data_IF_472189221616
#
_entry.id   IF_472189221616
#
_cell.length_a   1.000
_cell.length_b   1.000
_cell.length_c   1.000
_cell.angle_alpha   90.00
_cell.angle_beta   90.00
_cell.angle_gamma   90.00
#
_symmetry.space_group_name_H-M   'P 1'
#
loop_
_entity.id
_entity.type
_entity.pdbx_description
1 polymer ?
#
# COMPACT_ATOMS: atom_id res chain seq x y z
N UNK A 1 1.27 12.46 3.28
CA UNK A 1 1.08 11.13 2.17
C UNK A 1 -0.66 11.52 1.91
N UNK A 2 -1.02 11.27 0.79
CA UNK A 2 -2.35 10.76 0.66
C UNK A 2 -2.67 9.91 -0.29
N UNK A 3 -3.55 8.64 -0.09
CA UNK A 3 -4.09 7.55 -0.78
C UNK A 3 -5.05 8.60 -1.58
N UNK A 4 -4.51 8.30 -3.31
CA UNK A 4 -5.73 8.50 -4.52
C UNK A 4 -6.23 7.38 -4.62
N UNK A 5 -5.85 5.97 -4.57
CA UNK A 5 -6.55 4.94 -5.41
C UNK A 5 -5.68 3.43 -4.70
N UNK A 6 -6.22 2.20 -4.41
CA UNK A 6 -6.23 1.05 -4.18
C UNK A 6 -6.75 -0.18 -5.36
N UNK A 7 -5.63 -0.58 -5.84
CA UNK A 7 -5.96 -1.77 -6.11
C UNK A 7 -6.14 -3.17 -5.34
N UNK A 8 -6.98 -3.62 -6.03
CA UNK A 8 -7.69 -5.06 -4.78
C UNK A 8 -7.60 -5.55 -5.82
N UNK A 9 -7.00 -6.66 -6.77
CA UNK A 9 -6.80 -7.42 -7.59
C UNK A 9 -6.83 -7.32 -8.67
N UNK A 10 -8.22 -7.16 -9.12
CA UNK A 10 -8.59 -6.73 -10.46
C UNK A 10 -9.48 -5.15 -10.48
N UNK A 11 -9.58 -4.55 -9.12
CA UNK A 11 -10.91 -3.95 -8.66
C UNK A 11 -10.10 -2.50 -8.15
N UNK A 12 -10.19 -1.70 -8.69
CA UNK A 12 -10.19 -0.36 -8.43
C UNK A 12 -10.45 0.06 -7.53
N UNK A 13 -10.09 1.03 -6.21
CA UNK A 13 -10.67 1.97 -5.40
C UNK A 13 -10.45 3.27 -5.29
N UNK A 14 -11.04 4.22 -5.36
CA UNK A 14 -10.45 5.93 -5.96
C UNK A 14 -11.31 6.42 -4.83
N UNK A 15 -10.03 7.48 -4.19
CA UNK A 15 -10.61 8.18 -2.78
C UNK A 15 -10.76 7.20 -1.38
N UNK A 16 -10.12 6.59 -1.19
CA UNK A 16 -10.46 6.11 -0.13
C UNK A 16 -11.10 6.61 1.21
N UNK A 17 -12.27 6.24 1.82
CA UNK A 17 -12.69 6.78 2.68
C UNK A 17 -12.42 6.77 4.20
N UNK A 18 -12.21 7.04 5.38
CA UNK A 18 -11.65 6.83 6.56
C UNK A 18 -11.71 5.95 7.18
N UNK A 19 -13.04 5.25 6.74
CA UNK A 19 -12.91 3.31 7.53
C UNK A 19 -12.02 2.54 6.96
N UNK A 20 -11.92 2.92 5.39
CA UNK A 20 -10.96 1.68 4.18
C UNK A 20 -10.21 1.25 4.92
N UNK A 21 -10.17 -0.37 5.46
CA UNK A 21 -8.92 -1.36 5.78
C UNK A 21 -8.51 -1.34 4.67
N UNK A 22 -7.29 -1.80 4.60
CA UNK A 22 -5.76 -1.90 3.64
C UNK A 22 -5.76 -3.47 3.83
N UNK A 23 -5.47 -4.49 2.59
CA UNK A 23 -5.22 -5.96 2.70
C UNK A 23 -3.76 -6.42 2.33
N UNK A 24 -3.84 -7.31 2.60
CA UNK A 24 -2.31 -8.09 2.05
C UNK A 24 -2.83 -7.92 0.36
N UNK A 25 -1.69 -7.97 -0.31
CA UNK A 25 -1.55 -7.56 -1.51
C UNK A 25 -2.32 -6.26 -2.35
N UNK A 26 -3.26 -5.50 -1.65
CA UNK A 26 -3.39 -4.02 -1.83
C UNK A 26 -2.49 -3.69 -2.67
N UNK A 27 -2.64 -2.69 -3.81
CA UNK A 27 -1.29 -2.01 -4.21
C UNK A 27 -1.97 -0.48 -3.99
N UNK A 28 -1.21 0.33 -3.48
CA UNK A 28 -1.70 2.24 -3.16
C UNK A 28 -0.98 2.91 -4.37
N UNK A 29 -1.45 3.93 -5.04
CA UNK A 29 -1.00 5.31 -5.68
C UNK A 29 -1.27 6.42 -4.28
N UNK A 30 -0.21 6.49 -4.16
CA UNK A 30 -0.30 7.52 -3.03
C UNK A 30 0.49 9.10 -3.21
N UNK A 31 0.07 10.24 -3.37
CA UNK A 31 0.82 11.45 -3.66
C UNK A 31 1.62 12.49 -2.16
N UNK A 32 2.80 13.36 -1.78
CA UNK A 32 2.93 13.84 -1.30
C UNK A 32 3.98 13.95 -0.97
N UNK A 33 4.64 14.93 0.33
CA UNK A 33 5.97 15.21 0.15
C UNK A 33 7.54 14.35 0.07
N UNK A 34 8.14 14.00 -0.77
CA UNK A 34 9.67 13.09 -0.58
C UNK A 34 9.92 12.34 0.38
N UNK A 35 9.85 13.00 1.27
CA UNK A 35 10.31 12.77 3.31
C UNK A 35 9.33 11.46 2.94
N UNK A 36 8.58 11.66 2.66
CA UNK A 36 6.75 10.76 3.17
C UNK A 36 7.26 9.32 2.30
N UNK A 37 7.73 9.64 1.30
CA UNK A 37 7.86 8.00 0.66
C UNK A 37 8.94 7.23 1.27
N UNK A 38 9.40 7.20 2.13
CA UNK A 38 10.32 6.20 2.34
C UNK A 38 9.67 5.06 3.88
N UNK A 39 8.82 6.25 4.66
CA UNK A 39 8.30 5.93 5.84
C UNK A 39 6.62 5.16 5.15
N UNK A 40 6.30 5.46 4.06
CA UNK A 40 5.30 4.92 3.48
C UNK A 40 5.65 3.49 2.97
N UNK A 41 6.85 3.58 2.27
CA UNK A 41 7.23 2.35 1.57
C UNK A 41 7.60 0.75 3.22
N UNK A 42 8.49 1.41 3.97
CA UNK A 42 8.21 0.83 5.34
C UNK A 42 7.04 0.20 5.85
N UNK A 43 5.79 1.25 6.14
CA UNK A 43 5.02 0.60 5.87
C UNK A 43 3.79 -0.09 5.25
N UNK A 44 4.23 -0.57 3.73
CA UNK A 44 3.71 -1.08 2.68
C UNK A 44 4.82 -2.29 2.41
N UNK A 45 5.79 -2.22 2.97
CA UNK A 45 6.83 -3.50 3.01
C UNK A 45 5.93 -5.02 3.83
N UNK A 46 5.59 -5.76 3.38
CA UNK A 46 5.23 -6.83 4.72
C UNK A 46 6.34 -7.83 4.43
N UNK A 47 6.44 -8.12 6.09
CA UNK A 47 7.84 -8.83 6.17
C UNK A 47 8.13 -9.50 5.01
N UNK A 48 9.32 -9.86 4.40
CA UNK A 48 9.45 -10.70 3.37
C UNK A 48 9.50 -12.09 3.93
N UNK A 49 8.42 -12.73 3.96
CA UNK A 49 8.34 -14.54 3.49
C UNK A 49 9.56 -14.42 3.16
N UNK A 50 11.04 -15.24 4.31
CA UNK A 50 11.86 -16.09 4.21
C UNK A 50 12.07 -16.91 2.87
N UNK A 51 12.32 -17.13 1.24
CA UNK A 51 12.00 -17.91 0.94
C UNK A 51 12.56 -18.99 1.24
N UNK A 52 11.13 -20.12 1.28
CA UNK A 52 11.61 -21.49 2.06
C UNK A 52 12.51 -22.06 1.32
N UNK A 53 13.88 -21.54 1.04
CA UNK A 53 14.93 -22.13 0.60
C UNK A 53 14.72 -23.70 0.78
N UNK A 54 14.26 -24.79 -0.12
CA UNK A 54 14.14 -26.20 -0.31
C UNK A 54 15.53 -26.67 0.26
#
# INVERSE_FOLDING_TARGET
MFVLAVQRGRRWIYRPRAGFAFQAGDRIIAVGPEEGAEELEALCRAPQRASETG
#
